data_IF_208343942023
#
_entry.id   IF_208343942023
#
_cell.length_a   1.000
_cell.length_b   1.000
_cell.length_c   1.000
_cell.angle_alpha   90.00
_cell.angle_beta   90.00
_cell.angle_gamma   90.00
#
_symmetry.space_group_name_H-M   'P 1'
#
loop_
_entity.id
_entity.type
_entity.pdbx_description
1 polymer ?
#
# COMPACT_ATOMS: atom_id res chain seq x y z
N UNK A 1 7.86 9.30 -2.66
CA UNK A 1 7.40 10.22 -4.07
C UNK A 1 6.93 9.25 -5.22
N UNK A 2 8.01 8.54 -5.42
CA UNK A 2 7.06 7.46 -6.51
C UNK A 2 5.57 7.32 -6.30
N UNK A 3 5.20 6.45 -4.65
CA UNK A 3 4.00 5.93 -4.56
C UNK A 3 2.76 7.03 -5.16
N UNK A 4 3.56 8.21 -4.28
CA UNK A 4 2.38 9.63 -4.71
C UNK A 4 2.26 10.04 -5.96
N UNK A 5 3.27 9.52 -7.17
CA UNK A 5 2.87 9.63 -8.20
C UNK A 5 1.53 8.35 -8.53
N UNK A 6 1.89 7.59 -8.22
CA UNK A 6 1.36 6.06 -8.92
C UNK A 6 -0.31 6.42 -8.44
N UNK A 7 -0.39 6.66 -7.30
CA UNK A 7 -1.51 6.90 -6.58
C UNK A 7 -2.34 8.38 -7.32
N UNK A 8 -1.52 9.48 -7.73
CA UNK A 8 -2.21 10.79 -8.20
C UNK A 8 -2.66 9.86 -9.93
N UNK A 9 -1.58 9.21 -10.26
CA UNK A 9 -2.30 9.00 -11.62
C UNK A 9 -3.36 7.53 -12.04
N UNK A 10 -3.53 6.80 -10.80
CA UNK A 10 -3.95 5.65 -11.07
C UNK A 10 -5.38 5.89 -9.87
N UNK A 11 -5.48 6.81 -9.55
CA UNK A 11 -6.59 7.11 -8.14
C UNK A 11 -7.94 7.30 -9.24
N UNK A 12 -8.01 7.63 -9.94
CA UNK A 12 -9.18 7.89 -11.22
C UNK A 12 -9.74 6.44 -11.16
N UNK A 13 -8.74 5.08 -11.84
CA UNK A 13 -8.86 3.99 -11.72
C UNK A 13 -9.36 3.04 -11.37
N UNK A 14 -8.64 2.92 -9.72
CA UNK A 14 -8.67 2.21 -8.88
C UNK A 14 -8.76 2.39 -7.97
N UNK A 15 -9.03 3.87 -7.29
CA UNK A 15 -8.45 4.37 -6.29
C UNK A 15 -7.06 4.48 -5.18
N UNK A 16 -6.28 3.48 -6.35
CA UNK A 16 -4.70 3.75 -6.08
C UNK A 16 -4.07 3.41 -4.53
N UNK A 17 -4.80 1.89 -4.34
CA UNK A 17 -4.92 1.35 -2.88
C UNK A 17 -3.13 1.07 -3.10
N UNK A 18 -2.63 0.21 -3.93
CA UNK A 18 -1.09 -0.31 -4.31
C UNK A 18 -0.52 -1.22 -3.01
N UNK A 19 -1.19 -1.46 -2.01
CA UNK A 19 -0.79 -1.90 -0.78
C UNK A 19 -1.74 -2.52 -0.42
N UNK A 20 -2.16 -4.17 0.56
CA UNK A 20 -2.53 -4.73 0.97
C UNK A 20 -3.28 -3.83 2.12
N UNK A 21 -2.23 -3.45 2.79
CA UNK A 21 -2.76 -3.15 4.04
C UNK A 21 -3.62 -1.82 3.97
N UNK A 22 -3.17 -0.91 2.92
CA UNK A 22 -4.13 0.22 2.65
C UNK A 22 -5.83 -0.12 2.14
N UNK A 23 -5.23 -1.08 1.49
CA UNK A 23 -6.61 -2.25 1.00
C UNK A 23 -7.65 -2.56 1.90
N UNK A 24 -7.20 -2.64 2.96
CA UNK A 24 -7.47 -3.35 4.26
C UNK A 24 -8.26 -2.44 5.03
N UNK A 25 -7.32 -1.55 5.28
CA UNK A 25 -7.55 -0.06 5.72
C UNK A 25 -9.14 0.37 5.52
N UNK A 26 -9.00 0.47 3.75
CA UNK A 26 -10.56 1.22 3.26
C UNK A 26 -11.12 0.71 3.23
N UNK A 27 -11.33 -1.16 3.41
CA UNK A 27 -12.37 -1.97 3.56
C UNK A 27 -13.05 -2.12 5.11
N UNK A 28 -12.01 -1.70 6.26
CA UNK A 28 -12.21 -1.74 7.72
C UNK A 28 -13.02 -0.23 7.71
N UNK A 29 -12.23 0.61 7.36
CA UNK A 29 -13.08 2.19 7.31
C UNK A 29 -14.75 2.24 7.41
N UNK A 30 -15.12 1.21 7.07
CA UNK A 30 -16.86 1.35 6.85
C UNK A 30 -17.44 2.01 5.99
N UNK A 31 -16.54 2.63 5.43
CA UNK A 31 -16.99 4.01 3.69
C UNK A 31 -17.52 3.45 2.95
N UNK A 32 -17.85 2.35 2.80
CA UNK A 32 -18.43 1.63 1.74
C UNK A 32 -17.43 1.48 0.54
N UNK A 33 -16.37 1.62 0.47
CA UNK A 33 -15.67 2.72 -0.88
C UNK A 33 -15.11 1.25 -1.72
N UNK A 34 -14.98 -0.06 -0.93
CA UNK A 34 -14.51 -1.36 -1.14
C UNK A 34 -15.52 -2.34 -0.54
N UNK A 35 -15.68 -3.99 -2.06
CA UNK A 35 -16.06 -4.92 -1.65
C UNK A 35 -15.60 -5.81 -1.00
N UNK A 36 -15.71 -6.90 -0.05
CA UNK A 36 -14.89 -7.43 0.24
C UNK A 36 -14.33 -8.32 -0.70
N UNK A 37 -15.10 -8.86 -1.44
CA UNK A 37 -14.57 -9.63 -2.95
C UNK A 37 -13.67 -9.19 -3.60
N UNK A 38 -13.78 -7.58 -3.63
CA UNK A 38 -13.30 -6.39 -4.75
C UNK A 38 -11.12 -6.10 -3.82
N UNK A 39 -11.52 -6.19 -2.13
CA UNK A 39 -10.31 -6.17 -1.56
C UNK A 39 -9.92 -7.28 -1.56
N UNK A 40 -9.96 -8.65 -1.92
CA UNK A 40 -9.26 -10.08 -2.22
C UNK A 40 -8.71 -9.71 -3.09
N UNK A 41 -9.19 -9.42 -4.32
CA UNK A 41 -8.68 -9.22 -5.74
C UNK A 41 -7.63 -8.17 -5.86
N UNK A 42 -7.77 -6.88 -5.12
CA UNK A 42 -6.82 -5.70 -4.88
C UNK A 42 -5.47 -6.65 -4.07
N UNK A 43 -6.15 -7.59 -3.41
CA UNK A 43 -4.86 -8.16 -2.40
C UNK A 43 -3.47 -8.89 -3.16
N UNK A 44 -4.66 -9.68 -3.74
CA UNK A 44 -4.01 -10.48 -4.82
C UNK A 44 -3.24 -9.85 -6.30
N UNK A 45 -3.85 -9.23 -6.93
CA UNK A 45 -3.42 -8.22 -7.54
C UNK A 45 -1.86 -7.56 -7.13
N UNK A 46 -1.92 -6.82 -6.09
CA UNK A 46 -0.70 -6.35 -5.35
C UNK A 46 0.36 -7.05 -4.91
N UNK A 47 0.12 -8.11 -4.53
CA UNK A 47 1.42 -9.24 -4.49
C UNK A 47 1.75 -9.67 -5.70
N UNK A 48 1.41 -10.11 -6.83
CA UNK A 48 1.49 -10.45 -8.10
C UNK A 48 2.21 -9.28 -8.79
N UNK A 49 1.89 -7.72 -8.48
CA UNK A 49 2.76 -7.00 -8.57
C UNK A 49 3.93 -6.61 -7.91
N UNK A 50 4.09 -6.79 -6.78
CA UNK A 50 5.34 -6.85 -6.02
C UNK A 50 6.09 -7.90 -6.56
N UNK A 51 5.38 -9.21 -6.57
CA UNK A 51 6.28 -9.73 -7.04
C UNK A 51 7.48 -9.71 -8.37
N UNK A 52 6.32 -9.19 -9.26
CA UNK A 52 6.74 -9.30 -10.52
C UNK A 52 7.69 -7.81 -10.75
N UNK A 53 7.82 -6.98 -9.67
CA UNK A 53 8.46 -5.36 -9.25
C UNK A 53 9.94 -5.91 -8.53
N UNK A 54 9.69 -7.40 -8.00
CA UNK A 54 10.73 -7.13 -7.34
C UNK A 54 12.01 -8.34 -8.25
N UNK A 55 11.29 -9.44 -9.36
CA UNK A 55 12.22 -9.67 -10.50
C UNK A 55 12.70 -8.78 -11.52
N UNK A 56 11.67 -7.53 -11.76
CA UNK A 56 12.05 -7.15 -12.38
C UNK A 56 13.17 -5.58 -11.99
N UNK A 57 13.21 -5.39 -10.76
CA UNK A 57 14.19 -4.87 -9.63
C UNK A 57 15.80 -5.86 -9.56
N UNK A 58 15.48 -7.10 -9.66
CA UNK A 58 16.59 -7.98 -9.96
C UNK A 58 17.17 -8.16 -11.19
N UNK A 59 16.58 -8.02 -12.20
CA UNK A 59 17.32 -8.06 -13.69
C UNK A 59 17.53 -7.50 -13.86
N UNK A 60 17.31 -5.63 -13.30
CA UNK A 60 17.89 -4.67 -13.73
C UNK A 60 18.65 -3.93 -12.82
N UNK A 61 19.38 -4.86 -11.51
CA UNK A 61 20.45 -4.81 -10.58
C UNK A 61 21.33 -5.79 -10.58
N UNK A 62 21.00 -6.72 -10.66
CA UNK A 62 21.42 -7.60 -10.82
C UNK A 62 21.56 -8.42 -9.30
N UNK A 63 20.83 -8.12 -8.41
CA UNK A 63 21.18 -8.33 -6.89
C UNK A 63 19.72 -8.09 -6.38
N UNK A 64 19.68 -8.97 -4.88
CA UNK A 64 18.33 -8.54 -4.18
C UNK A 64 18.83 -7.75 -3.07
N UNK A 65 17.47 -6.43 -2.86
CA UNK A 65 18.20 -5.84 -1.53
C UNK A 65 16.99 -6.75 -0.60
N UNK A 66 17.66 -7.13 0.13
CA UNK A 66 17.16 -7.26 1.55
C UNK A 66 16.93 -6.61 3.35
N UNK A 67 15.67 -6.60 3.56
CA UNK A 67 15.48 -5.56 4.78
C UNK A 67 16.65 -5.99 6.11
N UNK A 68 17.62 -4.68 6.28
CA UNK A 68 18.51 -5.57 7.10
C UNK A 68 17.95 -5.09 8.58
N UNK A 69 17.73 -6.22 9.27
CA UNK A 69 17.07 -5.94 10.73
C UNK A 69 18.22 -5.83 11.98
N UNK A 70 19.43 -5.57 11.21
CA UNK A 70 20.44 -5.31 12.27
C UNK A 70 20.63 -3.85 12.42
N UNK A 71 20.09 -3.20 11.66
CA UNK A 71 19.35 -1.54 11.89
C UNK A 71 18.90 -1.01 12.55
N UNK A 72 18.03 -1.73 12.92
CA UNK A 72 16.90 -1.58 13.30
C UNK A 72 16.63 -1.86 15.32
N UNK A 73 18.07 -2.53 15.65
CA UNK A 73 17.87 -3.22 16.84
C UNK A 73 17.21 -4.14 17.36
N UNK A 74 16.76 -4.47 16.62
CA UNK A 74 15.85 -5.95 17.27
C UNK A 74 14.25 -5.28 16.13
N UNK A 75 13.49 -6.73 16.86
CA UNK A 75 12.21 -7.39 15.71
C UNK A 75 11.19 -6.68 16.57
N UNK A 76 11.56 -6.02 17.77
CA UNK A 76 10.01 -5.16 18.15
C UNK A 76 10.15 -3.74 17.85
N UNK A 77 11.31 -3.26 17.64
CA UNK A 77 11.38 -1.41 16.63
C UNK A 77 11.09 -1.89 16.05
N UNK A 78 11.69 -2.80 15.14
CA UNK A 78 10.85 -2.61 13.49
C UNK A 78 9.59 -3.38 13.27
N UNK A 79 8.92 -3.95 14.29
CA UNK A 79 7.37 -3.95 13.88
C UNK A 79 6.65 -2.80 14.47
N UNK A 80 6.89 -2.25 15.58
CA UNK A 80 6.52 -0.68 15.77
C UNK A 80 6.81 0.36 14.55
N UNK A 81 7.99 0.39 14.23
CA UNK A 81 8.06 1.21 13.14
C UNK A 81 7.30 0.92 11.93
N UNK A 82 7.17 -0.61 11.49
CA UNK A 82 6.16 -0.69 10.27
C UNK A 82 5.15 -0.58 10.83
N UNK A 83 4.10 -0.73 11.90
CA UNK A 83 3.42 -0.58 12.25
C UNK A 83 2.60 1.04 11.97
N UNK A 84 3.76 1.94 12.80
CA UNK A 84 3.31 2.95 12.71
C UNK A 84 3.74 4.14 11.24
N UNK A 85 4.64 3.77 10.50
CA UNK A 85 4.64 3.89 9.19
C UNK A 85 3.45 3.51 8.18
N UNK A 86 2.69 2.44 8.45
CA UNK A 86 1.48 1.59 7.96
C UNK A 86 0.33 2.59 8.42
N UNK A 87 -0.03 2.79 9.57
CA UNK A 87 -0.76 3.77 10.01
C UNK A 87 -0.53 4.90 9.63
N UNK A 88 0.55 5.63 9.41
CA UNK A 88 0.35 6.64 8.62
C UNK A 88 0.52 7.18 7.31
N UNK A 89 0.48 5.96 6.48
CA UNK A 89 0.04 5.66 4.85
C UNK A 89 -1.12 5.89 5.02
N UNK A 90 -1.78 4.67 5.97
CA UNK A 90 -3.19 4.33 6.01
C UNK A 90 -4.24 5.41 6.43
N UNK A 91 -3.54 6.50 7.06
CA UNK A 91 -4.10 8.30 7.35
C UNK A 91 -4.49 8.85 6.49
N UNK A 92 -3.14 8.80 5.94
CA UNK A 92 -3.60 9.55 4.96
C UNK A 92 -4.41 9.11 3.69
N UNK A 93 -4.33 8.02 3.34
CA UNK A 93 -5.16 7.68 2.05
C UNK A 93 -6.66 7.24 2.67
N UNK A 94 -6.85 7.22 3.93
CA UNK A 94 -8.69 7.62 4.51
C UNK A 94 -8.74 9.15 4.42
N UNK A 95 -7.79 9.91 5.05
CA UNK A 95 -8.07 11.43 4.91
C UNK A 95 -7.83 12.34 3.95
N UNK A 96 -7.14 11.45 2.58
CA UNK A 96 -6.91 12.53 1.41
C UNK A 96 -7.50 11.40 0.24
N UNK A 97 -7.92 10.44 0.14
CA UNK A 97 -8.22 9.66 -0.46
C UNK A 97 -10.00 9.00 -0.38
N UNK A 98 -10.52 8.97 0.79
CA UNK A 98 -11.64 8.32 0.97
C UNK A 98 -12.89 8.95 1.66
N UNK A 99 -12.31 10.78 2.02
CA UNK A 99 -13.25 11.58 2.50
C UNK A 99 -14.48 12.23 1.98
N UNK A 100 -15.15 12.31 2.14
CA UNK A 100 -16.44 13.10 1.46
C UNK A 100 -16.33 14.02 0.34
N UNK A 101 -15.31 14.91 1.15
CA UNK A 101 -15.15 16.13 0.14
C UNK A 101 -13.48 15.45 -0.82
N UNK A 102 -13.31 14.47 -1.29
CA UNK A 102 -12.21 13.61 -1.93
C UNK A 102 -13.06 13.47 -3.35
N UNK A 103 -12.63 14.41 -4.56
CA UNK A 103 -13.08 14.12 -5.73
C UNK A 103 -13.27 12.69 -6.09
N UNK A 104 -13.30 11.41 -5.61
CA UNK A 104 -12.48 10.30 -6.26
C UNK A 104 -13.72 9.21 -5.69
N UNK A 105 -14.79 8.62 -6.80
CA UNK A 105 -15.43 7.26 -6.36
C UNK A 105 -15.49 6.31 -5.90
N UNK A 106 -14.27 5.91 -5.53
CA UNK A 106 -13.69 4.81 -5.08
C UNK A 106 -13.36 5.20 -3.63
#
# INVERSE_FOLDING_TARGET
LVLGIEIYTFGPVSGGFFNPAVTLAVLLSGRGKISKSHAAGYAAAQFLGGLAAGFCAFAASGGTFCFDYALTRGSGTSLLLEALFTMALCSTVLAAGTSNDAPNQY
#
